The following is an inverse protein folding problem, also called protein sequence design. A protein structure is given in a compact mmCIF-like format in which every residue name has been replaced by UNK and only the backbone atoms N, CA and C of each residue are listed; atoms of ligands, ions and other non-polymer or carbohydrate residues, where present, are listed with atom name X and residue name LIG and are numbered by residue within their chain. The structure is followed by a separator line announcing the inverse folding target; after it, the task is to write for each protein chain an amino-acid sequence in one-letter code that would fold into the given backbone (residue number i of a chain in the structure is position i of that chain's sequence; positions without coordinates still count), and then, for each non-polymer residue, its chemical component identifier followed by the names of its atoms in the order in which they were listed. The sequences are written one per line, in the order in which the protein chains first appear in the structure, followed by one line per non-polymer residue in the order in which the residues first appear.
data_IF_792275632352
#
_entry.id   IF_792275632352
#
_cell.length_a   1.000
_cell.length_b   1.000
_cell.length_c   1.000
_cell.angle_alpha   90.00
_cell.angle_beta   90.00
_cell.angle_gamma   90.00
#
_symmetry.space_group_name_H-M   'P 1'
#
loop_
_entity.id
_entity.type
_entity.pdbx_description
1 polymer ?
#
# COMPACT_ATOMS: atom_id res chain seq x y z
N UNK A 1 32.49 0.24 13.29
CA UNK A 1 31.93 2.03 13.58
C UNK A 1 32.70 3.21 12.94
N UNK A 2 31.89 3.59 11.98
CA UNK A 2 32.46 4.60 10.86
C UNK A 2 32.17 5.99 11.76
N UNK A 3 33.48 6.78 11.46
CA UNK A 3 33.41 7.76 12.10
C UNK A 3 34.03 8.84 10.46
N UNK A 4 33.29 10.34 10.75
CA UNK A 4 33.56 10.70 9.57
C UNK A 4 35.14 11.27 9.82
N UNK A 5 35.90 12.37 9.35
CA UNK A 5 37.25 12.57 9.58
C UNK A 5 37.57 14.07 10.65
N UNK A 6 35.80 14.10 11.05
CA UNK A 6 35.87 15.34 12.36
C UNK A 6 35.37 14.87 13.43
N UNK A 7 34.92 13.96 12.88
CA UNK A 7 34.90 12.50 15.23
C UNK A 7 33.54 13.35 15.17
N UNK A 8 32.91 13.79 14.23
CA UNK A 8 30.89 13.84 14.19
C UNK A 8 30.55 12.58 14.14
N UNK A 9 29.78 11.98 15.13
CA UNK A 9 28.81 10.93 14.93
C UNK A 9 28.11 10.70 13.72
N UNK A 10 28.21 9.64 12.68
CA UNK A 10 27.42 9.28 11.52
C UNK A 10 25.95 9.64 12.13
N UNK A 11 25.25 10.78 11.66
CA UNK A 11 23.55 11.26 12.31
C UNK A 11 22.76 10.19 11.33
N UNK A 12 23.18 9.84 9.91
CA UNK A 12 22.51 9.17 9.67
C UNK A 12 22.81 7.55 9.61
N UNK A 13 22.19 6.29 10.24
CA UNK A 13 22.57 5.04 10.63
C UNK A 13 21.58 4.60 8.96
N UNK A 14 20.62 4.90 8.43
CA UNK A 14 19.51 4.52 7.86
C UNK A 14 18.78 3.38 8.22
N UNK A 15 18.83 3.38 9.11
CA UNK A 15 17.90 2.00 10.01
C UNK A 15 16.68 2.57 9.68
N UNK A 16 15.88 1.61 9.43
CA UNK A 16 14.33 1.68 9.05
C UNK A 16 13.74 0.88 10.20
N UNK A 17 13.08 1.64 11.09
CA UNK A 17 12.01 0.79 11.77
C UNK A 17 10.91 0.46 11.51
N UNK A 18 10.80 -1.01 11.18
CA UNK A 18 9.41 -1.99 10.64
C UNK A 18 8.04 -2.10 11.59
N UNK A 19 7.08 -1.69 10.84
CA UNK A 19 5.97 -1.84 11.42
C UNK A 19 5.93 -3.52 12.11
N UNK A 20 5.03 -3.84 12.93
CA UNK A 20 4.59 -5.49 13.34
C UNK A 20 4.18 -5.74 11.82
N UNK A 21 4.47 -6.90 11.28
CA UNK A 21 4.24 -8.01 10.35
C UNK A 21 4.23 -9.19 10.29
N UNK A 22 3.32 -10.02 9.85
CA UNK A 22 3.53 -11.49 9.97
C UNK A 22 4.49 -11.76 9.17
N UNK A 23 5.59 -12.51 10.01
CA UNK A 23 7.14 -12.85 9.14
C UNK A 23 6.70 -14.09 7.81
N UNK A 24 5.59 -14.69 8.01
CA UNK A 24 4.95 -15.78 6.55
C UNK A 24 5.23 -14.44 5.06
N UNK A 25 4.41 -13.92 5.57
CA UNK A 25 4.14 -12.95 3.76
C UNK A 25 4.69 -11.48 3.72
N UNK A 26 5.11 -10.85 4.77
CA UNK A 26 5.58 -10.09 4.94
C UNK A 26 4.50 -8.35 5.00
N UNK A 27 3.03 -9.45 5.52
CA UNK A 27 2.01 -8.19 5.56
C UNK A 27 1.89 -7.47 6.78
N UNK A 28 1.92 -6.42 7.01
CA UNK A 28 1.29 -5.85 8.48
C UNK A 28 0.28 -6.37 9.24
N UNK A 29 0.17 -6.42 10.35
CA UNK A 29 -0.37 -6.82 11.44
C UNK A 29 -0.93 -6.00 12.43
N UNK A 30 -1.60 -5.73 12.98
CA UNK A 30 -2.38 -5.09 14.53
C UNK A 30 -2.68 -6.04 15.08
N UNK A 31 -1.77 -5.89 16.28
CA UNK A 31 -1.76 -6.96 17.04
C UNK A 31 -3.41 -7.03 18.21
N UNK A 32 -4.02 -7.91 18.65
CA UNK A 32 -5.20 -7.64 19.17
C UNK A 32 -4.75 -7.46 20.40
N UNK A 33 -3.38 -7.29 21.26
CA UNK A 33 -2.72 -6.95 22.69
C UNK A 33 -3.08 -5.27 22.78
N UNK A 34 -2.41 -4.85 21.18
CA UNK A 34 -2.06 -3.45 21.27
C UNK A 34 -3.76 -2.46 20.89
N UNK A 35 -4.54 -3.21 20.63
CA UNK A 35 -5.88 -2.84 20.73
C UNK A 35 -6.46 -2.83 21.81
N UNK A 36 -6.40 -4.18 22.30
CA UNK A 36 -7.04 -4.60 23.69
C UNK A 36 -6.19 -3.38 24.91
N UNK A 37 -5.09 -3.03 24.89
CA UNK A 37 -4.51 -1.93 25.64
C UNK A 37 -4.88 -0.29 25.34
N UNK A 38 -5.50 0.02 23.80
CA UNK A 38 -6.03 1.17 24.07
C UNK A 38 -7.41 0.98 24.63
N UNK A 39 -7.83 0.27 24.34
CA UNK A 39 -9.69 0.06 25.19
C UNK A 39 -9.19 -0.13 26.73
N UNK A 40 -8.04 -1.01 26.99
CA UNK A 40 -8.03 -0.80 28.65
C UNK A 40 -7.91 0.67 29.17
N UNK A 41 -7.47 1.17 28.64
CA UNK A 41 -6.95 2.90 28.98
C UNK A 41 -7.90 3.88 28.87
N UNK A 42 -8.82 3.18 27.92
CA UNK A 42 -10.26 4.52 27.84
C UNK A 42 -11.05 3.81 28.79
N UNK A 43 -11.18 2.31 29.26
CA UNK A 43 -12.19 1.95 30.36
C UNK A 43 -11.98 2.24 31.89
N UNK A 44 -10.10 2.21 31.83
CA UNK A 44 -9.91 2.95 33.35
C UNK A 44 -10.18 4.33 33.32
N UNK A 45 -9.69 5.02 32.31
CA UNK A 45 -9.79 6.74 32.39
C UNK A 45 -11.26 6.65 32.55
N UNK A 46 -12.55 6.04 32.30
CA UNK A 46 -13.68 6.08 32.21
C UNK A 46 -14.24 5.75 33.96
N UNK A 47 -13.45 4.78 34.71
CA UNK A 47 -13.84 4.64 36.17
C UNK A 47 -12.80 5.44 36.99
N UNK A 48 -11.63 5.95 36.45
CA UNK A 48 -10.72 7.19 36.97
C UNK A 48 -11.12 8.25 37.31
N UNK A 49 -12.45 9.02 36.48
CA UNK A 49 -13.05 10.26 36.08
C UNK A 49 -12.76 11.45 36.65
N UNK A 50 -10.73 11.93 36.16
CA UNK A 50 -10.03 12.40 35.94
C UNK A 50 -9.22 13.03 37.79
N UNK A 51 -9.23 11.78 38.60
CA UNK A 51 -8.64 12.10 39.46
C UNK A 51 -7.72 11.57 40.03
N UNK A 52 -6.58 12.13 40.69
CA UNK A 52 -5.54 11.88 40.80
C UNK A 52 -4.64 10.70 41.82
N UNK A 53 -3.57 10.49 41.35
CA UNK A 53 -3.23 9.42 42.23
C UNK A 53 -3.16 9.43 43.86
N UNK A 54 -3.83 8.66 44.70
CA UNK A 54 -3.91 8.03 46.04
C UNK A 54 -2.41 8.70 46.63
N UNK A 55 -2.67 9.14 47.97
CA UNK A 55 -1.00 9.40 48.31
C UNK A 55 -0.62 7.94 48.70
N UNK A 56 -0.76 7.08 48.68
CA UNK A 56 -0.13 5.78 48.74
C UNK A 56 0.89 5.14 47.22
N UNK A 57 -0.37 5.40 46.45
CA UNK A 57 -0.43 5.01 44.54
C UNK A 57 0.89 6.02 44.53
N UNK A 58 0.81 7.53 44.84
CA UNK A 58 2.04 8.55 44.58
C UNK A 58 3.30 8.09 45.42
N UNK A 59 2.88 7.75 46.36
CA UNK A 59 4.43 7.42 47.26
C UNK A 59 5.39 6.10 46.50
N UNK A 60 4.52 5.19 46.42
CA UNK A 60 5.15 4.21 45.05
C UNK A 60 5.36 4.43 43.88
N UNK A 61 4.93 5.25 43.40
CA UNK A 61 4.85 6.09 41.79
C UNK A 61 6.85 6.24 42.06
N UNK A 62 6.90 7.23 43.41
CA UNK A 62 8.20 7.44 43.42
C UNK A 62 9.56 6.60 43.95
N UNK A 63 9.06 5.30 44.27
CA UNK A 63 9.82 4.31 44.39
C UNK A 63 10.02 3.27 42.84
N UNK A 64 8.52 2.99 42.05
CA UNK A 64 9.07 2.34 40.66
C UNK A 64 7.38 2.89 40.83
N UNK A 65 7.43 2.69 39.22
CA UNK A 65 6.20 2.89 38.10
C UNK A 65 5.38 2.34 37.98
N UNK A 66 6.21 0.78 37.59
CA UNK A 66 5.44 -0.15 37.60
C UNK A 66 4.45 -0.84 38.43
N UNK A 67 4.85 -0.78 39.77
CA UNK A 67 3.92 -1.37 41.16
C UNK A 67 2.99 -0.60 41.31
N UNK A 68 3.18 0.86 40.88
CA UNK A 68 2.06 1.81 41.31
C UNK A 68 0.97 1.72 39.87
N UNK A 69 1.62 1.61 39.25
CA UNK A 69 0.27 1.03 37.97
C UNK A 69 -0.44 -0.17 38.38
N UNK A 70 0.44 -0.85 38.46
CA UNK A 70 -0.37 -1.95 38.96
C UNK A 70 -1.32 -2.40 40.08
N UNK A 71 -1.14 -1.46 40.98
CA UNK A 71 -2.19 -0.93 42.40
C UNK A 71 -3.17 -0.07 41.35
N UNK A 72 -2.72 0.99 41.02
CA UNK A 72 -3.67 1.84 40.33
C UNK A 72 -4.85 1.12 39.63
N UNK A 73 -4.37 0.08 38.66
CA UNK A 73 -5.43 -0.24 38.19
C UNK A 73 -6.10 -1.49 38.58
N UNK A 74 -5.74 -2.31 39.82
CA UNK A 74 -6.58 -3.60 40.54
C UNK A 74 -7.27 -2.80 41.41
N UNK A 75 -6.96 -1.20 41.87
CA UNK A 75 -7.88 -0.31 42.51
C UNK A 75 -8.98 -0.35 41.49
N UNK A 76 -8.69 0.40 40.17
CA UNK A 76 -10.45 0.58 39.43
C UNK A 76 -10.65 -0.29 38.90
N UNK A 77 -10.29 -1.29 38.38
CA UNK A 77 -10.59 -2.71 37.99
C UNK A 77 -11.30 -3.58 39.08
N UNK A 78 -10.95 -3.15 40.12
CA UNK A 78 -11.38 -3.96 41.56
C UNK A 78 -11.26 -5.45 41.80
N UNK A 79 -9.73 -5.81 41.30
CA UNK A 79 -9.41 -6.76 41.44
C UNK A 79 -7.65 -7.21 41.95
N UNK A 80 -7.95 -8.54 42.58
CA UNK A 80 -6.67 -8.79 43.02
C UNK A 80 -5.94 -9.85 42.12
N UNK A 81 -6.53 -10.49 41.92
CA UNK A 81 -5.62 -11.94 40.36
C UNK A 81 -6.10 -11.43 39.72
N UNK A 82 -5.15 -12.54 38.60
CA UNK A 82 -5.34 -12.03 37.62
C UNK A 82 -7.19 -12.74 36.76
N UNK A 83 -7.34 -13.49 37.20
CA UNK A 83 -8.99 -14.04 36.94
C UNK A 83 -10.13 -13.23 37.09
N UNK A 84 -10.03 -12.28 38.18
CA UNK A 84 -10.45 -11.34 38.43
C UNK A 84 -10.70 -9.97 37.32
N UNK A 85 -9.75 -9.80 36.61
CA UNK A 85 -9.63 -8.75 35.74
C UNK A 85 -10.65 -8.67 34.77
N UNK A 86 -11.62 -7.65 35.14
CA UNK A 86 -12.77 -7.45 33.26
C UNK A 86 -12.44 -8.18 32.19
N UNK A 87 -11.21 -7.31 31.62
CA UNK A 87 -10.37 -7.29 30.37
C UNK A 87 -10.52 -8.61 30.39
N UNK A 88 -10.37 -9.59 30.97
CA UNK A 88 -10.58 -11.24 30.68
C UNK A 88 -12.02 -11.82 29.67
N UNK A 89 -12.80 -11.12 29.89
CA UNK A 89 -13.89 -11.19 29.20
C UNK A 89 -13.73 -11.05 27.53
N UNK A 90 -12.91 -9.57 27.57
CA UNK A 90 -12.96 -8.93 26.05
C UNK A 90 -12.03 -9.88 25.58
N UNK A 91 -12.32 -10.20 24.28
CA UNK A 91 -11.40 -11.10 23.61
C UNK A 91 -10.41 -10.58 22.15
N UNK A 92 -9.75 -10.22 21.35
CA UNK A 92 -9.33 -9.35 20.38
C UNK A 92 -8.49 -10.59 19.55
N UNK A 93 -8.50 -11.06 18.61
CA UNK A 93 -7.59 -11.87 17.54
C UNK A 93 -6.40 -10.56 16.89
N UNK A 94 -5.31 -10.96 16.37
CA UNK A 94 -4.71 -10.12 15.75
C UNK A 94 -5.22 -10.24 14.54
N UNK A 95 -5.17 -8.71 13.90
CA UNK A 95 -5.63 -8.52 12.83
C UNK A 95 -4.61 -8.19 11.60
N UNK A 96 -5.10 -8.76 10.74
CA UNK A 96 -4.05 -8.37 9.14
C UNK A 96 -4.54 -7.71 8.84
N UNK A 97 -3.36 -7.03 8.06
CA UNK A 97 -3.81 -6.16 6.34
C UNK A 97 -4.30 -6.84 5.64
N UNK A 98 -5.57 -6.57 5.04
CA UNK A 98 -5.83 -7.24 4.24
C UNK A 98 -6.40 -6.18 2.75
N UNK A 99 -5.39 -5.77 1.79
CA UNK A 99 -5.71 -5.36 0.52
C UNK A 99 -5.34 -6.28 -0.81
N UNK A 100 -6.27 -5.96 -1.62
CA UNK A 100 -5.82 -6.55 -3.14
C UNK A 100 -4.38 -6.39 -3.69
N UNK A 101 -4.21 -5.39 -3.35
CA UNK A 101 -2.85 -4.42 -4.07
C UNK A 101 -1.40 -5.48 -3.41
N UNK A 102 -1.32 -5.80 -2.47
CA UNK A 102 -0.27 -6.42 -1.86
C UNK A 102 0.54 -5.75 -1.23
N UNK A 103 0.27 -4.45 -1.02
CA UNK A 103 1.77 -3.53 -0.07
C UNK A 103 1.14 -2.68 0.91
N UNK A 104 0.94 -3.37 2.02
CA UNK A 104 0.48 -2.74 3.29
C UNK A 104 1.26 -1.30 3.63
N UNK A 105 2.33 -1.62 3.58
CA UNK A 105 3.08 -0.25 4.17
C UNK A 105 3.76 1.10 3.03
N UNK A 106 4.00 2.17 3.93
CA UNK A 106 4.87 3.13 3.23
C UNK A 106 6.02 3.38 4.03
N UNK A 107 7.11 3.75 3.48
CA UNK A 107 8.00 4.76 4.47
C UNK A 107 7.64 6.06 4.97
N UNK A 108 7.82 6.76 6.16
CA UNK A 108 7.65 7.99 6.43
C UNK A 108 8.52 8.39 7.54
N UNK A 109 8.79 9.41 7.96
CA UNK A 109 10.02 10.08 8.49
C UNK A 109 8.72 10.26 9.96
N UNK A 110 9.19 10.05 11.40
CA UNK A 110 8.57 10.46 12.77
C UNK A 110 9.61 11.47 13.10
N UNK A 111 9.05 12.84 12.56
CA UNK A 111 9.27 14.11 13.08
C UNK A 111 8.56 14.86 14.27
N UNK A 112 9.50 15.54 14.71
CA UNK A 112 8.81 16.45 16.17
C UNK A 112 8.76 17.77 16.01
N UNK A 113 7.69 18.08 16.13
CA UNK A 113 7.36 19.84 16.13
C UNK A 113 6.51 20.45 17.39
N UNK A 114 6.96 20.89 17.53
CA UNK A 114 6.22 22.24 19.22
C UNK A 114 4.61 22.61 18.82
N UNK A 115 4.04 22.19 20.25
CA UNK A 115 2.46 22.41 20.19
C UNK A 115 2.48 24.35 20.28
N UNK A 116 3.25 24.64 20.57
CA UNK A 116 3.53 26.16 20.96
C UNK A 116 4.30 26.96 20.24
N UNK A 117 4.13 27.78 19.59
CA UNK A 117 5.13 29.07 19.02
C UNK A 117 6.34 28.96 20.41
N UNK A 118 7.30 29.33 19.58
CA UNK A 118 8.69 30.03 20.69
C UNK A 118 7.98 31.56 21.13
N UNK A 119 8.37 31.02 22.76
CA UNK A 119 7.95 32.71 23.19
C UNK A 119 8.70 34.03 22.14
N UNK A 120 8.38 35.04 22.48
CA UNK A 120 9.00 36.21 21.87
C UNK A 120 10.02 36.47 22.59
N UNK A 121 11.53 36.63 22.33
CA UNK A 121 12.75 36.27 22.46
C UNK A 121 13.51 35.09 22.60
N UNK A 122 12.54 33.83 22.10
CA UNK A 122 13.15 32.15 21.65
C UNK A 122 13.36 32.67 20.34
N UNK A 123 15.11 32.41 20.06
CA UNK A 123 15.54 32.32 18.07
C UNK A 123 15.01 31.22 17.72
N UNK A 124 14.42 30.19 18.15
CA UNK A 124 14.57 29.01 17.42
C UNK A 124 13.06 28.16 17.44
N UNK A 125 12.46 28.34 16.69
CA UNK A 125 11.26 27.75 15.98
C UNK A 125 11.34 26.33 16.37
N UNK A 126 12.49 25.19 16.18
CA UNK A 126 12.66 24.15 15.91
C UNK A 126 12.06 23.20 18.25
N UNK A 127 12.16 22.24 18.13
CA UNK A 127 11.63 21.58 19.12
C UNK A 127 13.22 20.86 19.37
N UNK A 128 13.64 20.91 20.74
CA UNK A 128 14.86 20.14 21.41
C UNK A 128 15.02 19.33 20.39
N UNK A 129 13.80 18.43 19.87
CA UNK A 129 14.47 16.86 19.45
C UNK A 129 15.08 17.78 18.11
N UNK A 130 14.25 18.43 17.19
CA UNK A 130 15.06 18.69 15.97
C UNK A 130 16.23 19.28 15.85
N UNK A 131 16.08 20.07 17.08
CA UNK A 131 17.98 20.80 17.51
C UNK A 131 18.74 19.97 17.10
N UNK A 132 18.62 18.56 17.34
CA UNK A 132 19.72 17.36 17.94
C UNK A 132 19.36 16.55 16.49
N UNK A 133 18.42 17.03 15.48
CA UNK A 133 18.61 16.22 14.08
C UNK A 133 17.83 14.93 14.81
N UNK A 134 17.04 14.70 15.57
CA UNK A 134 16.45 13.92 16.17
C UNK A 134 15.08 13.78 15.13
N UNK A 135 15.06 12.22 14.49
CA UNK A 135 14.09 11.44 13.31
C UNK A 135 14.19 10.64 13.56
N UNK A 136 13.09 9.55 12.97
CA UNK A 136 13.15 8.15 12.64
C UNK A 136 12.60 8.02 11.25
N UNK A 137 13.02 6.89 10.63
CA UNK A 137 12.54 6.09 9.58
C UNK A 137 12.10 5.06 10.02
N UNK A 138 10.74 5.22 9.51
CA UNK A 138 9.31 4.08 9.79
C UNK A 138 8.81 3.48 8.81
N UNK A 139 8.47 1.87 8.82
CA UNK A 139 7.68 1.56 8.35
C UNK A 139 6.17 1.88 8.75
N UNK A 140 5.40 2.09 8.36
CA UNK A 140 3.65 2.68 8.37
C UNK A 140 2.65 2.16 7.61
N UNK A 141 1.29 1.40 7.89
CA UNK A 141 0.78 1.60 6.98
C UNK A 141 -0.12 2.59 6.53
N UNK A 142 -0.36 2.68 5.39
CA UNK A 142 -0.47 4.13 4.86
C UNK A 142 -2.07 4.35 5.00
N UNK A 143 -1.90 6.15 5.52
CA UNK A 143 -3.46 6.74 5.95
C UNK A 143 -4.50 6.63 5.25
N UNK A 144 -5.41 6.85 5.64
CA UNK A 144 -7.27 6.47 4.62
C UNK A 144 -7.57 5.48 4.11
N UNK A 145 -6.94 4.53 4.82
CA UNK A 145 -7.60 3.19 4.11
C UNK A 145 -8.74 2.82 4.37
N UNK A 146 -9.65 2.27 3.38
CA UNK A 146 -10.97 1.96 3.90
C UNK A 146 -11.13 0.54 4.06
N UNK A 147 -11.63 -0.02 5.46
CA UNK A 147 -11.44 -1.76 6.01
C UNK A 147 -10.46 -2.41 5.31
N UNK A 148 -9.31 -2.01 5.38
CA UNK A 148 -7.71 -3.01 5.17
C UNK A 148 -7.72 -3.86 6.31
N UNK A 149 -8.36 -3.61 7.48
CA UNK A 149 -8.54 -4.53 8.80
C UNK A 149 -9.95 -4.80 9.06
N UNK A 150 -9.70 -6.29 8.96
CA UNK A 150 -10.88 -6.72 9.27
C UNK A 150 -10.59 -7.99 10.82
N UNK A 151 -11.24 -7.98 11.83
CA UNK A 151 -11.04 -8.93 12.78
C UNK A 151 -12.36 -9.13 13.94
N UNK A 152 -12.19 -10.25 14.93
CA UNK A 152 -13.33 -10.28 15.92
C UNK A 152 -12.79 -9.75 17.22
N UNK A 153 -14.01 -9.04 17.71
CA UNK A 153 -14.05 -8.62 19.00
C UNK A 153 -15.34 -9.44 19.84
N UNK A 154 -14.98 -9.97 20.90
CA UNK A 154 -15.92 -11.03 22.01
C UNK A 154 -15.69 -10.64 22.86
N UNK A 155 -16.83 -10.54 23.45
CA UNK A 155 -16.82 -9.84 24.75
C UNK A 155 -17.91 -11.37 25.36
N UNK A 156 -17.37 -11.98 26.39
CA UNK A 156 -18.01 -12.91 27.25
C UNK A 156 -18.84 -12.65 28.35
N UNK A 157 -19.95 -13.27 27.94
CA UNK A 157 -21.29 -12.99 28.88
C UNK A 157 -21.33 -14.16 30.17
N UNK A 158 -21.74 -13.68 30.96
CA UNK A 158 -21.94 -14.69 32.53
C UNK A 158 -22.91 -14.50 33.16
N UNK A 159 -23.46 -14.70 32.56
CA UNK A 159 -25.29 -14.53 32.80
C UNK A 159 -25.46 -16.10 33.62
N UNK A 160 -25.81 -16.87 34.39
CA UNK A 160 -26.19 -18.20 34.73
C UNK A 160 -25.26 -18.48 35.07
N UNK A 161 -23.42 -17.94 35.28
CA UNK A 161 -22.53 -18.63 35.58
C UNK A 161 -22.31 -18.12 37.02
N UNK A 162 -22.29 -19.25 38.06
CA UNK A 162 -22.19 -18.93 39.49
C UNK A 162 -20.72 -19.30 40.08
N UNK A 163 -19.91 -18.66 40.69
CA UNK A 163 -18.39 -18.99 41.21
C UNK A 163 -18.44 -18.58 42.83
N UNK A 164 -18.40 -19.66 43.60
CA UNK A 164 -17.97 -19.87 44.98
C UNK A 164 -17.08 -19.46 44.93
N UNK A 165 -16.17 -19.15 43.84
CA UNK A 165 -14.16 -18.99 44.34
C UNK A 165 -14.18 -17.37 44.27
N UNK A 166 -15.03 -16.52 44.02
CA UNK A 166 -14.77 -15.00 44.01
C UNK A 166 -13.95 -14.78 43.15
N UNK A 167 -13.93 -15.74 41.67
CA UNK A 167 -12.99 -15.60 40.67
C UNK A 167 -13.33 -14.64 39.80
N UNK A 168 -14.97 -14.21 39.52
CA UNK A 168 -15.42 -13.45 38.82
C UNK A 168 -14.75 -12.40 38.31
N UNK A 169 -15.14 -11.21 37.47
CA UNK A 169 -14.83 -9.96 37.73
C UNK A 169 -16.10 -8.88 38.40
N UNK A 170 -15.81 -8.15 38.51
CA UNK A 170 -16.74 -7.34 39.47
C UNK A 170 -17.87 -6.87 38.67
N UNK A 171 -19.58 -6.89 39.07
CA UNK A 171 -20.42 -7.00 38.06
C UNK A 171 -20.92 -6.17 37.49
N UNK A 172 -20.67 -4.71 37.93
CA UNK A 172 -20.37 -3.62 37.52
C UNK A 172 -19.25 -2.93 36.61
N UNK A 173 -18.46 -4.04 35.95
CA UNK A 173 -17.11 -3.80 35.20
C UNK A 173 -17.08 -5.04 34.34
N UNK A 174 -18.51 -5.35 34.10
CA UNK A 174 -18.66 -6.27 33.00
C UNK A 174 -19.35 -5.42 31.54
N UNK A 175 -18.70 -5.12 31.18
CA UNK A 175 -19.18 -3.96 30.07
C UNK A 175 -19.45 -5.20 28.76
N UNK A 176 -20.61 -4.87 28.05
CA UNK A 176 -21.04 -4.92 26.49
C UNK A 176 -20.20 -3.82 25.57
N UNK A 177 -19.86 -4.38 24.53
CA UNK A 177 -19.30 -4.11 23.21
C UNK A 177 -19.50 -2.26 23.06
N UNK A 178 -20.87 -2.61 23.28
CA UNK A 178 -21.53 -0.67 23.28
C UNK A 178 -21.00 0.33 24.10
N UNK A 179 -20.98 -0.43 25.42
CA UNK A 179 -20.44 0.35 26.49
C UNK A 179 -18.51 0.32 26.57
N UNK A 180 -18.10 -0.22 25.81
CA UNK A 180 -16.09 -0.02 25.31
C UNK A 180 -16.40 1.05 24.08
N UNK A 181 -17.45 0.78 23.27
CA UNK A 181 -17.28 1.81 22.28
C UNK A 181 -17.42 3.07 22.93
N UNK A 182 -18.39 3.12 23.56
CA UNK A 182 -18.69 4.41 24.39
C UNK A 182 -17.68 4.93 25.40
N UNK A 183 -16.78 4.12 26.05
CA UNK A 183 -15.63 4.43 26.56
C UNK A 183 -14.67 4.74 25.66
N UNK A 184 -14.69 4.08 24.58
CA UNK A 184 -13.02 4.83 23.62
C UNK A 184 -13.78 5.87 22.96
N UNK A 185 -14.64 6.53 22.58
CA UNK A 185 -15.18 7.20 22.32
C UNK A 185 -15.43 8.65 23.41
N UNK A 186 -15.88 8.70 24.48
CA UNK A 186 -15.34 9.53 25.52
C UNK A 186 -13.99 10.05 25.59
N UNK A 187 -13.38 8.87 25.35
CA UNK A 187 -11.78 9.13 25.54
C UNK A 187 -10.94 9.65 24.45
N UNK A 188 -11.09 8.98 23.37
CA UNK A 188 -10.18 9.74 22.37
C UNK A 188 -10.64 10.44 21.26
N UNK A 189 -12.79 10.86 21.24
CA UNK A 189 -12.92 11.47 20.20
C UNK A 189 -12.17 12.82 20.30
N UNK A 190 -12.37 13.17 22.08
CA UNK A 190 -11.74 15.15 22.51
C UNK A 190 -10.48 15.00 22.15
N UNK A 191 -9.52 14.08 21.88
CA UNK A 191 -8.56 14.01 21.96
C UNK A 191 -8.13 14.61 20.50
N UNK A 192 -8.76 13.56 19.55
CA UNK A 192 -8.56 13.61 18.39
C UNK A 192 -8.87 14.89 17.74
N UNK A 193 -10.26 15.77 17.89
CA UNK A 193 -10.63 16.62 17.74
C UNK A 193 -9.66 17.77 17.98
N UNK A 194 -9.36 18.01 19.36
CA UNK A 194 -8.01 19.14 20.10
C UNK A 194 -7.33 19.00 19.47
N UNK A 195 -6.63 17.75 18.55
CA UNK A 195 -5.07 17.81 17.64
C UNK A 195 -5.55 18.45 16.63
N UNK A 196 -6.35 17.80 16.03
CA UNK A 196 -7.00 18.75 14.44
C UNK A 196 -6.89 19.94 14.91
N UNK A 197 -7.53 20.56 15.81
CA UNK A 197 -7.51 21.75 15.92
C UNK A 197 -6.11 22.53 16.05
N UNK A 198 -5.96 22.07 17.35
CA UNK A 198 -3.90 22.58 17.60
C UNK A 198 -3.04 22.23 16.33
N UNK A 199 -3.03 21.38 15.61
CA UNK A 199 -1.82 20.63 14.70
C UNK A 199 -2.42 21.97 13.48
N UNK A 200 -3.88 22.14 13.15
CA UNK A 200 -4.28 23.19 11.86
C UNK A 200 -4.00 24.49 12.29
N UNK A 201 -4.25 25.01 13.35
CA UNK A 201 -3.70 26.25 13.76
C UNK A 201 -1.83 26.80 13.73
N UNK A 202 -1.59 25.66 13.53
CA UNK A 202 -0.14 25.41 13.37
C UNK A 202 0.69 25.08 12.19
N UNK A 203 -0.57 24.89 11.34
CA UNK A 203 -0.35 24.80 9.79
C UNK A 203 0.39 23.39 9.55
N UNK A 204 0.49 22.65 10.39
CA UNK A 204 1.19 20.99 10.25
C UNK A 204 0.30 20.37 9.32
N UNK A 205 -0.98 20.06 9.42
CA UNK A 205 -1.55 19.11 9.06
C UNK A 205 -1.68 18.78 7.27
N UNK A 206 -1.76 18.10 6.96
CA UNK A 206 -2.43 17.88 5.29
C UNK A 206 -3.45 18.39 5.46
N UNK A 207 -4.10 19.46 4.54
CA UNK A 207 -5.03 19.83 4.37
C UNK A 207 -6.22 19.17 3.63
N UNK A 208 -6.15 18.28 3.21
CA UNK A 208 -6.97 17.71 2.40
C UNK A 208 -7.35 16.34 3.14
N UNK A 209 -6.51 16.06 3.99
CA UNK A 209 -6.81 14.68 5.12
C UNK A 209 -7.77 15.45 6.03
N UNK A 210 -6.86 16.90 6.93
CA UNK A 210 -7.60 17.50 8.02
C UNK A 210 -8.99 18.06 7.87
N UNK A 211 -9.42 18.21 6.06
CA UNK A 211 -10.53 18.10 5.54
C UNK A 211 -11.42 16.87 5.99
N UNK A 212 -11.18 15.90 4.81
CA UNK A 212 -11.83 14.70 5.16
C UNK A 212 -11.81 14.13 6.32
N UNK A 213 -11.21 13.88 7.44
CA UNK A 213 -11.29 13.48 8.84
C UNK A 213 -12.50 14.82 9.34
N UNK A 214 -12.12 16.08 9.02
CA UNK A 214 -13.94 16.47 9.38
C UNK A 214 -14.79 16.00 9.04
N UNK A 215 -15.16 15.79 7.44
CA UNK A 215 -16.03 15.81 6.72
C UNK A 215 -16.97 14.33 7.26
N UNK A 216 -15.81 13.42 7.98
CA UNK A 216 -16.08 12.22 8.29
C UNK A 216 -16.67 12.41 9.87
N UNK A 217 -16.35 13.11 10.60
CA UNK A 217 -16.40 13.56 12.18
C UNK A 217 -17.92 13.98 12.34
N UNK A 218 -18.13 14.80 10.88
CA UNK A 218 -19.25 15.44 10.71
C UNK A 218 -20.63 14.80 10.16
N UNK A 219 -19.94 13.67 9.52
CA UNK A 219 -21.00 13.08 8.73
C UNK A 219 -21.43 11.58 9.19
N UNK A 220 -22.01 10.79 8.82
CA UNK A 220 -22.71 9.69 8.83
C UNK A 220 -21.54 9.04 10.37
N UNK A 221 -20.29 8.87 9.94
CA UNK A 221 -19.16 8.45 10.88
C UNK A 221 -20.01 9.29 12.29
N UNK A 222 -19.55 10.47 12.35
CA UNK A 222 -20.13 10.96 13.43
C UNK A 222 -21.12 10.74 14.10
N UNK A 223 -22.21 10.06 13.46
CA UNK A 223 -23.78 10.13 14.05
C UNK A 223 -23.29 8.54 14.46
N UNK A 224 -22.24 7.44 13.92
CA UNK A 224 -22.60 6.20 14.24
C UNK A 224 -21.53 6.35 15.43
N UNK A 225 -20.53 7.11 15.54
CA UNK A 225 -19.72 7.22 16.96
C UNK A 225 -20.80 7.79 18.03
N UNK A 226 -21.34 8.91 18.11
CA UNK A 226 -22.49 8.81 18.67
C UNK A 226 -23.39 8.07 18.99
N UNK A 227 -24.04 7.18 18.58
CA UNK A 227 -24.46 6.13 18.60
C UNK A 227 -23.92 4.92 19.43
N UNK A 228 -22.16 4.78 19.51
CA UNK A 228 -21.47 3.82 19.72
C UNK A 228 -21.14 2.57 19.07
N UNK A 229 -22.12 2.77 17.66
CA UNK A 229 -22.04 1.84 16.69
C UNK A 229 -20.56 1.48 15.75
N UNK A 230 -19.47 2.94 16.17
CA UNK A 230 -18.32 2.63 15.93
C UNK A 230 -17.27 3.50 16.77
N UNK A 231 -16.41 3.23 17.25
CA UNK A 231 -15.59 4.01 18.33
C UNK A 231 -14.09 4.26 17.31
N UNK A 232 -13.37 5.32 18.49
CA UNK A 232 -12.11 5.85 17.79
C UNK A 232 -10.92 4.99 18.46
N UNK A 233 -9.81 4.51 18.03
CA UNK A 233 -8.47 4.17 18.85
C UNK A 233 -7.50 4.90 18.04
N UNK A 234 -6.74 5.16 19.28
CA UNK A 234 -5.08 5.23 19.23
C UNK A 234 -3.87 4.17 19.62
N UNK A 235 -3.55 4.01 18.76
CA UNK A 235 -2.91 2.59 18.70
C UNK A 235 -1.10 3.05 17.79
N UNK A 236 -0.60 2.01 18.45
CA UNK A 236 1.29 1.90 18.10
C UNK A 236 2.07 3.17 18.52
N UNK A 237 3.32 3.53 17.82
CA UNK A 237 4.11 4.38 18.50
C UNK A 237 4.12 5.62 18.13
N UNK A 238 4.59 6.53 18.71
CA UNK A 238 4.27 8.10 19.00
C UNK A 238 2.51 8.53 19.10
N UNK A 239 1.90 7.67 19.30
CA UNK A 239 0.36 7.83 19.74
C UNK A 239 0.49 9.06 21.12
N UNK A 240 1.62 9.63 21.49
CA UNK A 240 1.47 10.90 22.35
C UNK A 240 1.30 10.31 23.85
N UNK A 241 1.53 10.50 25.22
CA UNK A 241 1.62 10.32 26.10
C UNK A 241 0.24 10.12 26.65
N UNK A 242 -0.61 11.55 25.91
CA UNK A 242 -2.13 11.61 26.93
C UNK A 242 -3.01 10.58 26.09
N UNK A 243 -2.49 9.41 24.92
CA UNK A 243 -3.58 8.34 24.13
C UNK A 243 -3.02 7.47 25.18
N UNK A 244 -2.52 7.19 26.03
CA UNK A 244 -1.62 6.22 26.65
C UNK A 244 -1.64 6.15 28.34
N UNK A 245 -1.99 7.11 28.75
CA UNK A 245 -1.94 7.55 30.36
C UNK A 245 -3.77 8.46 30.78
N UNK A 246 -3.98 7.82 31.91
CA UNK A 246 -5.36 8.43 32.09
C UNK A 246 -5.16 10.24 32.28
N UNK A 247 -6.37 10.26 32.26
CA UNK A 247 -6.23 12.24 32.39
C UNK A 247 -6.45 12.15 33.88
N UNK A 248 -6.47 13.37 34.59
CA UNK A 248 -5.88 13.33 35.99
C UNK A 248 -4.47 13.17 36.46
N UNK A 249 -3.60 11.90 35.95
CA UNK A 249 -2.77 10.97 36.59
C UNK A 249 -1.23 11.40 35.97
N UNK A 250 -1.46 12.36 34.54
CA UNK A 250 -0.29 12.60 34.11
C UNK A 250 0.66 13.09 34.41
N UNK A 251 1.71 12.55 34.61
CA UNK A 251 3.03 13.25 35.11
C UNK A 251 4.43 13.44 34.08
N UNK A 252 4.31 14.26 32.97
CA UNK A 252 5.27 14.13 31.66
C UNK A 252 6.04 15.30 32.03
N UNK A 253 7.88 14.54 32.23
CA UNK A 253 8.56 14.72 32.60
C UNK A 253 9.36 15.65 31.39
N UNK A 254 9.14 17.10 31.29
CA UNK A 254 9.84 18.21 30.41
C UNK A 254 11.08 18.37 30.88
N UNK A 255 11.94 18.46 29.63
CA UNK A 255 13.57 18.90 30.14
C UNK A 255 13.11 20.35 29.89
N UNK A 256 14.07 21.48 30.40
CA UNK A 256 14.02 22.49 30.58
C UNK A 256 15.84 23.44 30.18
N UNK A 257 16.46 22.40 29.93
CA UNK A 257 17.86 22.75 29.45
C UNK A 257 18.60 22.52 31.03
N UNK A 258 19.70 22.81 31.02
CA UNK A 258 20.93 22.86 31.92
C UNK A 258 20.73 24.59 32.82
N UNK A 259 20.52 24.37 33.68
CA UNK A 259 20.92 25.44 34.62
C UNK A 259 22.00 26.29 34.27
N UNK A 260 22.31 27.48 34.26
CA UNK A 260 23.56 28.50 34.01
C UNK A 260 24.64 28.28 34.98
N UNK A 261 24.46 28.38 36.13
CA UNK A 261 25.49 28.54 36.99
C UNK A 261 25.63 27.27 37.75
N UNK A 262 24.69 25.91 37.69
CA UNK A 262 25.21 24.75 38.37
C UNK A 262 25.14 23.89 37.52
N UNK A 263 25.09 24.05 36.23
CA UNK A 263 25.52 22.85 35.45
C UNK A 263 24.56 21.75 34.87
N UNK A 264 23.34 21.92 36.14
CA UNK A 264 22.36 20.77 36.01
C UNK A 264 21.65 20.95 35.39
N UNK A 265 20.81 19.30 35.18
CA UNK A 265 19.87 19.26 33.60
C UNK A 265 18.75 19.54 34.64
N UNK A 266 18.08 20.56 34.40
CA UNK A 266 16.69 21.26 35.03
C UNK A 266 15.30 20.57 33.96
N UNK A 267 14.08 20.32 35.01
CA UNK A 267 13.28 19.83 34.48
C UNK A 267 12.09 20.44 35.23
N UNK A 268 10.73 19.95 34.93
CA UNK A 268 9.70 20.27 35.17
C UNK A 268 8.76 18.89 34.88
N UNK A 269 7.23 18.97 35.68
CA UNK A 269 6.74 18.04 35.54
C UNK A 269 5.44 18.80 34.95
N UNK A 270 4.63 18.08 33.65
CA UNK A 270 3.73 18.90 33.19
C UNK A 270 2.13 17.61 32.71
N UNK A 271 1.41 18.35 33.12
CA UNK A 271 0.07 17.37 32.00
C UNK A 271 -0.58 16.58 31.35
N UNK A 272 0.36 17.76 30.01
CA UNK A 272 0.43 17.98 28.80
C UNK A 272 1.99 17.86 27.71
N UNK A 273 2.02 16.98 26.88
CA UNK A 273 3.69 17.31 26.12
C UNK A 273 3.46 18.65 25.42
N UNK A 274 4.80 19.10 24.75
CA UNK A 274 5.46 20.16 24.22
C UNK A 274 5.40 20.14 23.08
N UNK A 275 5.44 18.91 22.49
CA UNK A 275 5.30 18.53 21.14
C UNK A 275 4.46 17.56 20.39
N UNK A 276 4.50 17.40 19.12
CA UNK A 276 3.67 16.17 18.54
C UNK A 276 4.79 15.23 17.71
N UNK A 277 4.74 14.06 17.56
CA UNK A 277 5.67 13.11 16.43
C UNK A 277 4.27 13.11 14.80
N UNK A 278 5.01 13.60 14.09
CA UNK A 278 3.89 13.46 12.89
C UNK A 278 4.67 12.58 11.62
N UNK A 279 4.38 12.29 10.88
CA UNK A 279 4.24 11.61 9.87
C UNK A 279 4.73 12.50 8.98
N UNK A 280 5.91 12.32 8.22
CA UNK A 280 6.56 13.43 7.36
C UNK A 280 6.74 12.50 6.31
N UNK A 281 7.23 13.30 4.96
CA UNK A 281 7.34 12.79 3.73
C UNK A 281 9.37 12.95 3.60
N UNK A 282 9.56 13.95 3.97
CA UNK A 282 10.43 15.02 4.69
C UNK A 282 11.11 15.03 6.28
N UNK A 283 12.48 15.04 6.42
CA UNK A 283 13.40 15.29 7.36
C UNK A 283 12.81 16.92 8.19
N UNK A 284 12.45 17.82 7.22
CA UNK A 284 12.41 19.44 7.29
C UNK A 284 11.19 19.68 6.66
N UNK A 285 10.14 18.64 6.57
CA UNK A 285 8.48 19.32 6.68
C UNK A 285 7.95 19.84 7.22
N UNK A 286 7.35 21.06 6.88
CA UNK A 286 6.91 21.98 8.22
C UNK A 286 5.10 22.21 8.32
N UNK A 287 4.68 21.56 7.40
CA UNK A 287 3.00 21.34 6.76
C UNK A 287 2.77 19.83 5.85
N UNK A 288 1.83 19.49 5.79
CA UNK A 288 1.63 18.51 5.43
C UNK A 288 1.88 17.29 5.66
N UNK A 289 2.38 17.18 6.92
CA UNK A 289 2.37 15.97 7.89
C UNK A 289 0.81 15.05 8.50
N UNK A 290 1.12 13.85 9.01
CA UNK A 290 0.13 13.64 9.26
C UNK A 290 0.30 13.07 10.60
N UNK A 291 -0.76 13.03 11.92
CA UNK A 291 -1.03 12.31 13.16
C UNK A 291 -0.84 10.58 13.62
N UNK A 292 0.46 9.86 13.71
CA UNK A 292 0.33 8.94 13.93
C UNK A 292 -1.19 8.26 14.71
N UNK A 293 -1.52 7.05 14.32
CA UNK A 293 -1.99 5.51 14.76
C UNK A 293 -3.32 5.87 15.21
N UNK A 294 -3.96 6.92 14.72
CA UNK A 294 -5.78 6.79 15.04
C UNK A 294 -6.16 5.92 13.44
N UNK A 295 -7.67 5.12 14.53
CA UNK A 295 -8.41 3.99 13.96
C UNK A 295 -9.86 4.59 14.44
N UNK A 296 -10.31 4.17 13.12
CA UNK A 296 -11.75 4.56 13.27
C UNK A 296 -12.05 3.12 13.08
N UNK A 297 -13.29 2.33 14.30
CA UNK A 297 -13.61 0.75 14.30
C UNK A 297 -14.91 1.01 13.86
N UNK A 298 -15.50 0.36 12.87
CA UNK A 298 -16.38 -0.08 12.53
C UNK A 298 -17.15 -1.76 13.55
N UNK A 299 -18.18 -1.19 14.05
CA UNK A 299 -18.66 -2.68 15.11
C UNK A 299 -20.27 -2.92 13.65
N UNK A 300 -19.91 -4.36 13.85
CA UNK A 300 -21.19 -4.69 13.38
C UNK A 300 -21.38 -6.66 13.56
N UNK A 301 -22.31 -7.41 14.16
CA UNK A 301 -22.78 -8.52 14.74
C UNK A 301 -21.81 -9.50 13.57
N UNK A 302 -21.35 -10.55 14.04
CA UNK A 302 -20.32 -11.35 13.02
C UNK A 302 -20.85 -12.29 12.49
N UNK A 303 -22.34 -12.25 12.28
CA UNK A 303 -22.83 -13.49 11.04
C UNK A 303 -24.08 -11.81 10.35
N UNK A 304 -23.69 -11.01 10.52
CA UNK A 304 -24.23 -9.77 9.44
C UNK A 304 -23.43 -9.30 8.75
N UNK A 305 -24.26 -8.96 7.52
CA UNK A 305 -23.49 -8.11 6.42
C UNK A 305 -22.55 -6.78 7.19
N UNK A 306 -21.29 -6.45 6.58
CA UNK A 306 -21.04 -5.03 7.27
C UNK A 306 -21.91 -4.30 6.78
N UNK A 307 -22.26 -2.63 7.61
CA UNK A 307 -23.23 -1.92 7.30
C UNK A 307 -22.78 -1.00 6.15
N UNK A 308 -23.69 -0.47 5.56
CA UNK A 308 -23.39 0.74 4.57
C UNK A 308 -22.42 1.60 5.26
N UNK A 309 -21.46 1.95 4.87
CA UNK A 309 -20.21 3.27 5.00
C UNK A 309 -19.63 3.47 3.43
N UNK A 310 -20.78 3.70 2.28
CA UNK A 310 -20.29 4.25 1.35
C UNK A 310 -20.42 5.89 1.04
N UNK A 311 -20.61 6.37 2.23
CA UNK A 311 -20.23 8.03 2.32
C UNK A 311 -18.68 7.97 3.16
N UNK A 312 -18.37 7.13 3.96
CA UNK A 312 -17.24 7.19 4.30
C UNK A 312 -15.92 6.43 3.35
N UNK A 313 -16.46 5.24 3.00
CA UNK A 313 -15.56 4.89 1.69
C UNK A 313 -15.55 6.02 0.98
N UNK A 314 -16.10 6.26 0.15
CA UNK A 314 -16.19 7.60 -1.14
C UNK A 314 -15.20 8.56 -0.11
N UNK A 315 -15.17 9.19 0.84
CA UNK A 315 -14.52 10.19 1.73
C UNK A 315 -12.73 9.65 1.63
N UNK A 316 -12.46 8.72 2.22
CA UNK A 316 -11.15 7.68 2.25
C UNK A 316 -10.68 7.64 0.75
N UNK A 317 -11.71 6.73 0.13
CA UNK A 317 -10.87 6.93 -1.19
C UNK A 317 -10.63 7.80 -2.35
N UNK A 318 -11.15 8.96 -1.75
CA UNK A 318 -11.34 10.07 -2.92
C UNK A 318 -9.97 11.16 -2.08
N UNK A 319 -9.18 11.05 -0.66
CA UNK A 319 -7.98 11.59 -0.74
C UNK A 319 -6.79 10.67 -1.29
N UNK A 320 -6.77 12.00 -1.99
CA UNK A 320 -5.12 11.52 -2.81
C UNK A 320 -4.14 11.59 -1.65
N UNK A 321 -3.33 10.58 -1.60
CA UNK A 321 -2.35 10.11 -1.11
C UNK A 321 -1.05 9.84 -1.73
N UNK A 322 -0.03 9.95 -0.92
CA UNK A 322 1.14 9.27 -1.89
C UNK A 322 1.41 7.76 -2.43
N UNK A 323 0.67 7.46 -1.08
CA UNK A 323 0.57 5.54 -1.45
C UNK A 323 -0.28 5.34 -2.44
N UNK A 324 -1.61 6.26 -2.61
CA UNK A 324 -2.44 5.88 -3.87
C UNK A 324 -2.30 6.17 -5.32
N UNK A 325 -1.35 7.33 -5.24
CA UNK A 325 -0.73 7.12 -6.40
C UNK A 325 0.33 6.75 -6.86
N UNK A 326 1.37 6.25 -5.78
CA UNK A 326 2.34 5.45 -6.20
C UNK A 326 1.55 3.63 -6.38
N UNK A 327 1.00 3.43 -5.87
CA UNK A 327 0.07 2.24 -5.96
C UNK A 327 -0.76 2.14 -7.71
N UNK A 328 -1.06 3.56 -8.25
CA UNK A 328 -1.48 4.21 -10.03
C UNK A 328 -0.47 3.61 -10.18
N UNK A 329 0.36 4.43 -10.36
CA UNK A 329 1.60 4.35 -10.63
C UNK A 329 2.25 2.93 -11.72
N UNK A 330 2.47 2.18 -10.41
CA UNK A 330 2.79 0.48 -10.40
C UNK A 330 1.82 -0.37 -11.24
N UNK A 331 0.22 -0.07 -11.32
CA UNK A 331 -0.52 -0.76 -11.96
C UNK A 331 -0.19 -0.56 -13.30
N UNK A 332 -0.01 1.02 -13.70
CA UNK A 332 0.36 1.21 -14.49
C UNK A 332 1.11 0.37 -15.35
N UNK A 333 2.43 0.66 -14.44
CA UNK A 333 3.61 0.06 -15.28
C UNK A 333 3.27 -1.34 -15.39
N UNK A 334 2.68 -2.41 -14.55
CA UNK A 334 2.49 -3.50 -14.54
C UNK A 334 1.50 -3.64 -15.96
N UNK A 335 0.73 -2.94 -16.36
CA UNK A 335 0.25 -3.26 -17.48
C UNK A 335 0.46 -2.66 -18.73
N UNK A 336 1.91 -1.94 -18.65
CA UNK A 336 2.42 -1.80 -19.96
C UNK A 336 3.35 -3.05 -19.90
N UNK A 337 4.05 -3.57 -19.25
CA UNK A 337 4.99 -4.87 -18.99
C UNK A 337 3.85 -5.75 -19.36
N UNK A 338 3.06 -6.19 -19.01
CA UNK A 338 1.96 -7.41 -19.58
C UNK A 338 1.56 -7.13 -20.84
N UNK A 339 1.34 -6.26 -21.55
CA UNK A 339 0.82 -6.01 -23.21
C UNK A 339 2.03 -5.91 -23.94
N UNK A 340 2.79 -5.29 -23.19
CA UNK A 340 4.27 -5.80 -23.82
C UNK A 340 4.64 -7.36 -24.19
N UNK A 341 4.55 -7.72 -22.99
CA UNK A 341 4.76 -8.92 -23.08
C UNK A 341 3.91 -10.01 -24.01
N UNK A 342 2.56 -9.80 -23.90
CA UNK A 342 1.97 -9.91 -25.42
C UNK A 342 2.21 -9.88 -26.28
N UNK A 343 2.61 -8.51 -26.37
CA UNK A 343 3.14 -8.42 -28.20
C UNK A 343 4.32 -8.86 -28.34
N UNK A 344 5.40 -9.45 -27.78
CA UNK A 344 6.49 -10.28 -28.10
C UNK A 344 6.09 -11.70 -28.39
N UNK A 345 4.91 -12.04 -27.34
CA UNK A 345 4.71 -14.00 -27.61
C UNK A 345 4.27 -13.61 -28.84
N UNK A 346 2.96 -12.76 -29.12
CA UNK A 346 2.63 -12.53 -30.16
C UNK A 346 3.27 -12.26 -31.84
N UNK A 347 4.39 -11.58 -31.27
CA UNK A 347 5.31 -11.56 -32.73
C UNK A 347 5.95 -12.68 -32.70
N UNK A 348 6.80 -13.69 -31.66
CA UNK A 348 7.39 -14.47 -31.68
C UNK A 348 6.54 -15.94 -32.21
N UNK A 349 5.25 -15.64 -31.49
CA UNK A 349 4.26 -17.07 -32.34
C UNK A 349 3.86 -16.56 -33.58
N UNK A 350 3.89 -15.35 -34.49
CA UNK A 350 4.00 -15.22 -35.86
C UNK A 350 5.34 -15.32 -36.41
N UNK A 351 6.36 -15.37 -35.69
CA UNK A 351 7.49 -15.65 -36.48
C UNK A 351 7.62 -16.94 -36.47
N UNK A 352 7.02 -17.96 -35.69
CA UNK A 352 7.14 -19.57 -35.43
C UNK A 352 6.62 -20.15 -36.25
N UNK A 353 5.17 -19.18 -36.86
CA UNK A 353 4.13 -19.60 -37.75
C UNK A 353 4.87 -19.37 -39.28
N UNK A 354 4.81 -18.42 -39.19
CA UNK A 354 5.60 -17.88 -40.37
C UNK A 354 7.21 -19.14 -40.99
N UNK A 355 7.73 -18.94 -39.85
CA UNK A 355 9.16 -19.97 -40.54
C UNK A 355 8.03 -21.50 -40.41
N UNK A 356 7.34 -22.16 -39.81
CA UNK A 356 6.51 -23.22 -40.18
C UNK A 356 5.93 -23.38 -41.30
N UNK A 357 5.63 -22.09 -41.50
CA UNK A 357 4.69 -22.44 -42.78
C UNK A 357 6.29 -22.34 -44.21
N UNK A 358 7.37 -21.68 -44.00
CA UNK A 358 8.47 -21.78 -44.00
C UNK A 358 8.85 -22.97 -44.76
N UNK A 359 9.33 -23.54 -43.76
CA UNK A 359 9.97 -25.25 -43.45
C UNK A 359 8.89 -26.47 -44.41
N UNK A 360 7.95 -25.99 -44.28
CA UNK A 360 6.77 -26.82 -44.80
C UNK A 360 6.55 -26.95 -46.17
N UNK A 361 7.11 -25.46 -46.75
CA UNK A 361 7.31 -25.56 -48.00
C UNK A 361 7.63 -27.32 -48.76
N UNK A 362 7.16 -27.58 -49.85
CA UNK A 362 7.91 -28.59 -50.61
C UNK A 362 9.27 -27.98 -51.36
N UNK A 363 10.06 -28.51 -52.02
CA UNK A 363 10.90 -28.29 -52.74
C UNK A 363 11.06 -27.28 -53.88
N UNK A 364 9.32 -27.64 -54.30
CA UNK A 364 8.80 -26.99 -55.51
C UNK A 364 7.88 -25.66 -55.23
N UNK A 365 7.43 -25.73 -54.48
CA UNK A 365 7.02 -24.64 -53.83
C UNK A 365 7.74 -23.68 -53.51
N UNK A 366 8.55 -23.76 -52.89
CA UNK A 366 9.98 -22.42 -52.58
C UNK A 366 10.80 -22.29 -53.84
N UNK A 367 10.93 -23.16 -54.56
CA UNK A 367 11.60 -22.45 -55.61
C UNK A 367 10.12 -21.54 -56.64
N UNK A 368 8.77 -21.51 -56.37
CA UNK A 368 7.65 -20.98 -57.09
C UNK A 368 8.37 -19.40 -56.15
N UNK A 369 8.10 -19.86 -54.72
CA UNK A 369 8.07 -18.54 -53.76
C UNK A 369 9.73 -17.69 -54.11
N UNK A 370 10.63 -18.64 -54.21
CA UNK A 370 12.12 -17.87 -54.95
C UNK A 370 11.93 -16.59 -55.80
N UNK A 371 10.91 -17.52 -57.24
CA UNK A 371 10.72 -16.87 -58.17
C UNK A 371 9.68 -15.72 -58.14
N UNK A 372 9.03 -15.78 -57.38
CA UNK A 372 7.98 -14.51 -57.01
C UNK A 372 8.58 -13.55 -56.46
N UNK A 373 9.85 -13.81 -55.26
CA UNK A 373 10.34 -13.03 -54.61
C UNK A 373 10.96 -12.35 -55.92
N UNK A 374 11.84 -12.79 -56.36
CA UNK A 374 12.40 -11.84 -57.61
C UNK A 374 12.05 -10.89 -58.44
N UNK A 375 10.56 -11.60 -58.64
CA UNK A 375 10.18 -10.40 -59.60
C UNK A 375 9.33 -9.15 -58.91
N UNK A 376 9.16 -9.67 -57.50
CA UNK A 376 8.61 -8.82 -56.77
C UNK A 376 10.00 -7.22 -56.51
N UNK A 377 10.99 -7.98 -55.93
CA UNK A 377 11.94 -7.25 -55.99
C UNK A 377 12.56 -6.42 -57.17
N UNK A 378 12.71 -7.19 -58.67
CA UNK A 378 12.67 -6.63 -59.82
C UNK A 378 11.53 -5.47 -60.16
N UNK A 379 10.36 -5.80 -59.86
CA UNK A 379 9.25 -5.03 -59.60
C UNK A 379 9.43 -3.17 -58.97
N UNK A 380 9.58 -3.58 -57.49
CA UNK A 380 9.72 -2.64 -56.84
C UNK A 380 11.12 -1.73 -57.30
N UNK A 381 12.16 -2.38 -57.59
CA UNK A 381 13.41 -1.70 -58.28
C UNK A 381 13.04 -1.23 -59.86
N UNK A 382 12.10 -1.32 -60.73
CA UNK A 382 11.71 -1.06 -61.59
C UNK A 382 12.63 -1.82 -62.94
N UNK A 383 13.09 -2.44 -62.15
CA UNK A 383 14.31 -3.37 -63.54
C UNK A 383 13.63 -4.34 -64.14
N UNK A 384 13.91 -4.40 -65.66
CA UNK A 384 13.24 -4.91 -67.04
C UNK A 384 14.23 -5.24 -67.46
N UNK A 385 14.86 -6.67 -67.54
CA UNK A 385 16.20 -7.42 -67.74
C UNK A 385 14.86 -8.87 -68.68
N UNK A 386 15.11 -8.57 -70.25
CA UNK A 386 14.11 -9.68 -70.38
C UNK A 386 15.67 -11.00 -71.09
N UNK A 387 16.20 -10.91 -70.32
CA UNK A 387 17.58 -12.07 -70.05
C UNK A 387 18.30 -12.19 -68.87
N UNK A 388 17.73 -11.36 -67.68
CA UNK A 388 18.49 -11.06 -66.46
C UNK A 388 18.36 -12.79 -65.42
N UNK A 389 18.47 -12.55 -64.40
CA UNK A 389 18.06 -13.55 -63.18
C UNK A 389 17.11 -13.96 -63.49
N UNK A 390 15.77 -13.22 -63.23
CA UNK A 390 14.48 -13.63 -63.54
C UNK A 390 14.09 -14.83 -64.65
N UNK A 391 13.94 -13.92 -65.77
CA UNK A 391 13.88 -14.36 -66.76
C UNK A 391 14.81 -15.96 -67.15
N UNK A 392 16.21 -15.99 -66.60
CA UNK A 392 16.87 -17.43 -67.18
C UNK A 392 16.50 -18.37 -65.81
N UNK A 393 16.12 -18.14 -64.45
CA UNK A 393 15.69 -18.92 -63.85
C UNK A 393 13.85 -19.65 -64.13
N UNK A 394 13.18 -18.42 -64.60
CA UNK A 394 11.89 -18.82 -64.76
C UNK A 394 11.69 -20.10 -66.22
N UNK A 395 12.74 -19.86 -66.94
CA UNK A 395 12.97 -20.74 -67.81
C UNK A 395 13.74 -22.15 -67.63
N UNK A 396 14.45 -22.14 -66.62
CA UNK A 396 15.05 -23.56 -65.95
C UNK A 396 13.79 -24.11 -64.95
N UNK A 397 13.01 -23.69 -64.73
CA UNK A 397 11.95 -24.02 -63.51
C UNK A 397 10.67 -24.39 -64.61
N UNK A 398 10.39 -24.02 -66.12
CA UNK A 398 9.88 -23.80 -66.97
C UNK A 398 9.99 -25.60 -67.22
N UNK A 399 10.90 -25.86 -67.36
CA UNK A 399 11.31 -27.59 -67.80
C UNK A 399 11.78 -28.17 -66.78
N UNK A 400 12.07 -27.89 -65.54
CA UNK A 400 12.34 -28.99 -64.18
C UNK A 400 10.92 -28.82 -63.48
N UNK A 401 9.86 -28.26 -64.28
CA UNK A 401 8.35 -28.19 -63.53
C UNK A 401 7.46 -29.21 -64.03
N UNK A 402 7.79 -29.85 -65.36
CA UNK A 402 7.43 -30.50 -65.66
C UNK A 402 6.90 -32.01 -65.41
N UNK A 403 7.40 -32.39 -64.20
CA UNK A 403 7.34 -34.04 -63.76
C UNK A 403 6.38 -33.30 -62.33
N UNK A 404 6.88 -31.91 -62.21
CA UNK A 404 5.58 -31.40 -60.45
C UNK A 404 4.30 -31.99 -60.43
N UNK A 405 3.51 -31.79 -59.12
CA UNK A 405 2.43 -32.51 -59.02
C UNK A 405 1.81 -30.99 -59.55
N UNK A 406 0.62 -31.29 -59.95
CA UNK A 406 -0.64 -30.59 -60.90
C UNK A 406 -0.75 -29.20 -60.51
N UNK A 407 -0.75 -28.74 -59.25
CA UNK A 407 -1.59 -27.93 -58.09
C UNK A 407 -0.10 -26.66 -58.44
N UNK A 408 1.48 -27.29 -58.35
CA UNK A 408 2.28 -26.47 -58.48
C UNK A 408 2.48 -26.20 -60.10
N UNK A 409 2.48 -27.08 -60.87
CA UNK A 409 2.28 -26.75 -62.05
C UNK A 409 1.78 -25.75 -62.89
N UNK A 410 0.34 -25.54 -62.23
CA UNK A 410 -0.39 -24.80 -62.36
C UNK A 410 -0.07 -23.22 -61.52
N UNK A 411 0.48 -23.45 -60.57
CA UNK A 411 0.79 -21.74 -59.85
C UNK A 411 2.25 -21.81 -60.45
N UNK A 412 3.11 -22.43 -61.08
CA UNK A 412 4.45 -21.78 -61.91
C UNK A 412 4.00 -21.15 -63.47
N UNK A 413 2.77 -21.94 -63.56
CA UNK A 413 2.46 -20.85 -64.82
C UNK A 413 1.72 -20.15 -64.57
N UNK A 414 0.52 -19.76 -64.08
CA UNK A 414 0.48 -18.37 -63.51
C UNK A 414 1.84 -17.38 -63.39
N UNK A 415 2.56 -17.59 -62.41
CA UNK A 415 3.79 -16.79 -62.27
C UNK A 415 4.43 -16.79 -63.81
N UNK A 416 4.72 -17.45 -64.84
CA UNK A 416 5.45 -17.47 -65.53
C UNK A 416 4.23 -16.22 -66.39
N UNK A 417 3.11 -16.46 -66.83
CA UNK A 417 2.16 -15.10 -67.18
C UNK A 417 2.65 -14.00 -66.50
N UNK A 418 2.50 -13.72 -65.43
CA UNK A 418 2.87 -12.56 -64.87
C UNK A 418 4.29 -12.21 -65.05
N UNK A 419 5.49 -12.73 -65.01
CA UNK A 419 6.87 -12.46 -65.06
C UNK A 419 6.46 -12.09 -66.55
N UNK A 420 6.11 -12.46 -67.92
CA UNK A 420 6.16 -12.17 -69.00
C UNK A 420 5.60 -11.00 -69.24
N UNK A 421 4.59 -10.69 -68.45
CA UNK A 421 3.94 -9.91 -68.82
C UNK A 421 4.62 -8.51 -67.84
N UNK A 422 5.40 -8.45 -67.06
CA UNK A 422 5.91 -7.69 -66.74
C UNK A 422 7.30 -7.31 -67.50
N UNK A 423 7.82 -8.56 -67.75
CA UNK A 423 9.43 -8.35 -68.53
C UNK A 423 8.99 -7.98 -70.49
N UNK A 424 7.96 -8.33 -70.82
CA UNK A 424 7.64 -8.36 -72.02
C UNK A 424 7.83 -9.62 -72.71
N UNK A 425 6.93 -9.89 -73.12
CA UNK A 425 6.28 -11.58 -73.99
C UNK A 425 7.18 -11.31 -75.23
N UNK A 426 7.97 -10.36 -75.78
CA UNK A 426 8.67 -10.50 -77.44
C UNK A 426 8.18 -10.39 -78.39
N UNK A 427 8.63 -10.45 -79.76
CA UNK A 427 7.95 -10.67 -80.80
C UNK A 427 7.14 -11.87 -80.98
N UNK A 428 6.48 -11.66 -81.71
CA UNK A 428 5.17 -12.85 -81.95
C UNK A 428 5.05 -14.19 -82.24
N UNK A 429 6.16 -14.46 -82.52
CA UNK A 429 6.88 -15.95 -82.71
C UNK A 429 7.83 -16.25 -81.49
N UNK A 430 7.94 -15.51 -80.56
CA UNK A 430 8.74 -15.87 -79.03
C UNK A 430 7.11 -15.68 -78.19
N UNK A 431 6.46 -14.94 -78.37
CA UNK A 431 5.31 -14.98 -78.07
C UNK A 431 4.36 -16.33 -77.87
N UNK A 432 4.26 -16.37 -79.05
CA UNK A 432 3.64 -18.09 -78.97
C UNK A 432 4.64 -19.03 -78.77
N UNK A 433 6.05 -19.15 -79.03
CA UNK A 433 6.97 -20.30 -77.97
C UNK A 433 6.37 -20.42 -76.29
N UNK A 434 6.66 -19.07 -75.86
CA UNK A 434 6.57 -19.09 -74.70
C UNK A 434 4.89 -19.11 -73.79
N UNK A 435 3.93 -19.21 -74.70
CA UNK A 435 2.62 -19.38 -73.97
C UNK A 435 2.61 -21.29 -74.15
N UNK A 436 2.82 -21.58 -75.30
CA UNK A 436 3.85 -23.19 -75.88
C UNK A 436 4.05 -23.88 -74.43
N UNK A 437 5.27 -23.05 -74.16
CA UNK A 437 6.02 -23.76 -72.82
C UNK A 437 4.90 -23.78 -71.87
N UNK A 438 4.00 -22.45 -71.28
CA UNK A 438 3.35 -22.38 -70.55
C UNK A 438 2.09 -23.37 -70.35
N UNK A 439 1.75 -23.82 -71.30
CA UNK A 439 0.65 -24.60 -71.73
C UNK A 439 1.28 -26.24 -71.56
N UNK A 440 2.30 -26.65 -72.13
CA UNK A 440 2.64 -27.63 -72.14
C UNK A 440 2.81 -27.94 -70.65
N UNK A 441 3.79 -27.06 -69.80
CA UNK A 441 3.33 -27.16 -68.40
C UNK A 441 1.93 -27.32 -67.50
N UNK A 442 1.14 -26.92 -67.52
CA UNK A 442 0.18 -27.37 -67.02
C UNK A 442 -0.37 -28.71 -67.51
N UNK A 443 -0.48 -29.23 -69.23
CA UNK A 443 -0.15 -30.30 -69.20
C UNK A 443 0.16 -31.77 -68.81
N UNK A 444 1.45 -31.56 -68.25
CA UNK A 444 2.83 -32.11 -67.85
C UNK A 444 3.38 -33.33 -68.56
N UNK A 445 3.95 -34.15 -67.99
CA UNK A 445 4.44 -35.05 -69.07
C UNK A 445 3.75 -36.06 -69.01
N UNK A 446 3.37 -36.01 -70.31
CA UNK A 446 2.81 -37.47 -70.94
C UNK A 446 3.12 -38.61 -70.87
#
# INVERSE_FOLDING_TARGET
MQVEGDGARLLNRLEIERTFFNPVNGVPVLPGSSLKGAMRTALLDGINAGQPLLEDEGLLAQKGKEEANRRLQRRLFQYREFEQDPMRLVQLGDVLFQDGDGVGSELRFAVNRRRKPPKPGEGSMQSQAEQRGLYRLLECVPAARFRVFAGRLTVQRLEGVTDGRNRLPAADLRWSVSEIAAACNRFYRPQLEMELQQMRERDYLDAGWATSIRELLEGSAGQRLDRNEAFLLRVGRHSGAESVTLNGMRNIKILLGKDVETGKQRFEYRPTGTSWWLAASDTQDRTGMLPFGWLLVELHPAESEPPDWSETQKILTGLPTEYSAWIERERERMRQRAEAQARRQAEEQAQRVAAATEAALSPEQRAIRELQCWLDEDRAANRKEPGGRLANRLNALLKEGLPWPAAEREELAKLAEAIYGYLDWGSGKKKQERKAKIQQLREGTA
#
